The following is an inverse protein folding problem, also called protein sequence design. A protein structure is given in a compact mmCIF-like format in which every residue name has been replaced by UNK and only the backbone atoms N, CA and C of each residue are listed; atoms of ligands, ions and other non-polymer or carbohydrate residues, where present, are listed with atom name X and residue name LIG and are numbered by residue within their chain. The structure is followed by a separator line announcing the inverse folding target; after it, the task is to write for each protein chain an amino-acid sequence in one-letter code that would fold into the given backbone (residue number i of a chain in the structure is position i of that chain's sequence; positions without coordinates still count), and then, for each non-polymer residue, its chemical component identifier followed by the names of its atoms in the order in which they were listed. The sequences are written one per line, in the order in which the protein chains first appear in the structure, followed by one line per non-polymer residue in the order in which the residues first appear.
data_IF_234479742849
#
_entry.id   IF_234479742849
#
_cell.length_a   1.000
_cell.length_b   1.000
_cell.length_c   1.000
_cell.angle_alpha   90.00
_cell.angle_beta   90.00
_cell.angle_gamma   90.00
#
_symmetry.space_group_name_H-M   'P 1'
#
loop_
_entity.id
_entity.type
_entity.pdbx_description
1 polymer ?
#
# COMPACT_ATOMS: atom_id res chain seq x y z
N UNK A 1 -4.89 -23.10 -8.54
CA UNK A 1 -5.10 -21.85 -7.75
C UNK A 1 -4.79 -22.31 -6.40
N UNK A 2 -3.36 -22.26 -5.75
CA UNK A 2 -3.26 -22.86 -4.38
C UNK A 2 -3.40 -22.30 -3.65
N UNK A 3 -3.36 -20.33 -3.71
CA UNK A 3 -3.54 -19.15 -2.61
C UNK A 3 -4.49 -18.33 -3.57
N UNK A 4 -5.00 -17.50 -2.51
CA UNK A 4 -5.93 -16.57 -2.91
C UNK A 4 -5.83 -15.10 -2.09
N UNK A 5 -5.33 -14.09 -2.41
CA UNK A 5 -5.06 -12.98 -1.50
C UNK A 5 -5.98 -12.16 -1.78
N UNK A 6 -6.79 -11.32 -1.07
CA UNK A 6 -7.11 -10.55 -0.72
C UNK A 6 -6.55 -8.96 -0.32
N UNK A 7 -6.43 -8.21 -1.09
CA UNK A 7 -6.33 -6.85 -0.90
C UNK A 7 -6.49 -5.89 0.19
N UNK A 8 -8.05 -5.61 -0.70
CA UNK A 8 -9.34 -5.47 0.59
C UNK A 8 -10.29 -6.47 0.50
N UNK A 9 -11.33 -6.18 1.48
CA UNK A 9 -12.16 -6.88 1.58
C UNK A 9 -13.63 -6.59 0.89
N UNK A 10 -14.26 -7.71 -0.16
CA UNK A 10 -15.14 -7.10 -0.83
C UNK A 10 -16.05 -6.66 0.07
N UNK A 11 -17.29 -5.47 -0.22
CA UNK A 11 -18.10 -4.96 0.31
C UNK A 11 -19.32 -6.09 0.19
N UNK A 12 -19.22 -6.85 -0.67
CA UNK A 12 -20.47 -7.55 -0.79
C UNK A 12 -20.00 -9.02 -0.08
N UNK A 13 -20.82 -9.55 0.58
CA UNK A 13 -20.26 -11.17 1.23
C UNK A 13 -19.78 -11.97 0.21
N UNK A 14 -20.84 -12.20 -0.45
CA UNK A 14 -20.93 -13.46 -1.76
C UNK A 14 -19.87 -13.32 -2.43
N UNK A 15 -19.40 -11.97 -2.74
CA UNK A 15 -18.09 -12.15 -3.32
C UNK A 15 -16.74 -12.45 -2.78
N UNK A 16 -17.12 -12.41 -1.77
CA UNK A 16 -15.95 -12.87 -0.76
C UNK A 16 -15.97 -14.50 -0.87
N UNK A 17 -16.92 -15.29 -1.16
CA UNK A 17 -16.85 -16.46 -1.11
C UNK A 17 -16.56 -16.84 -2.67
N UNK A 18 -17.31 -16.37 -3.72
CA UNK A 18 -16.68 -16.42 -4.76
C UNK A 18 -15.27 -15.93 -5.31
N UNK A 19 -14.76 -15.21 -4.12
CA UNK A 19 -12.80 -15.17 -4.75
C UNK A 19 -12.09 -16.21 -3.50
N UNK A 20 -12.64 -16.23 -2.54
CA UNK A 20 -12.09 -17.51 -2.15
C UNK A 20 -12.24 -18.78 -2.35
N UNK A 21 -13.50 -19.53 -3.18
CA UNK A 21 -13.99 -20.49 -3.91
C UNK A 21 -12.87 -20.76 -5.28
N UNK A 22 -11.70 -20.14 -5.18
CA UNK A 22 -11.16 -19.90 -6.43
C UNK A 22 -9.82 -21.42 -6.09
N UNK A 23 -9.68 -21.33 -4.41
CA UNK A 23 -8.99 -22.49 -4.12
C UNK A 23 -9.22 -23.10 -3.76
N UNK A 24 -8.83 -24.35 -3.24
CA UNK A 24 -9.11 -25.66 -2.69
C UNK A 24 -10.12 -26.51 -3.26
N UNK A 25 -9.81 -27.45 -4.00
CA UNK A 25 -10.36 -27.95 -5.20
C UNK A 25 -9.96 -29.72 -4.96
N UNK A 26 -10.80 -30.69 -5.23
CA UNK A 26 -10.42 -31.79 -4.74
C UNK A 26 -10.31 -32.64 -3.45
N UNK A 27 -8.99 -33.72 -3.11
CA UNK A 27 -8.44 -33.59 -1.60
C UNK A 27 -7.80 -32.40 -1.11
N UNK A 28 -6.90 -31.48 -2.32
CA UNK A 28 -5.71 -30.41 -1.67
C UNK A 28 -6.80 -29.47 -1.25
N UNK A 29 -5.90 -29.02 0.02
CA UNK A 29 -6.31 -27.79 0.78
C UNK A 29 -5.96 -26.75 0.26
N UNK A 30 -7.08 -25.14 0.14
CA UNK A 30 -6.52 -24.58 -0.57
C UNK A 30 -5.99 -23.02 0.75
N UNK A 31 -5.31 -22.36 0.34
CA UNK A 31 -5.10 -20.63 1.41
C UNK A 31 -5.60 -19.48 0.69
N UNK A 32 -6.34 -19.13 1.73
CA UNK A 32 -7.02 -17.70 1.71
C UNK A 32 -6.36 -16.74 2.44
N UNK A 33 -5.57 -15.61 1.82
CA UNK A 33 -5.35 -14.30 2.93
C UNK A 33 -6.15 -13.13 2.47
N UNK A 34 -6.55 -12.32 3.36
CA UNK A 34 -6.93 -11.47 3.16
C UNK A 34 -6.62 -10.33 3.93
N UNK A 35 -6.13 -9.10 3.97
CA UNK A 35 -6.10 -7.85 4.24
C UNK A 35 -7.63 -7.21 4.73
N UNK A 36 -7.13 -6.57 6.10
CA UNK A 36 -8.54 -5.83 6.68
C UNK A 36 -7.86 -4.55 7.24
N UNK A 37 -8.98 -3.41 6.88
CA UNK A 37 -7.86 -1.84 7.52
C UNK A 37 -9.28 -2.42 8.69
N UNK A 38 -8.85 -1.17 9.29
CA UNK A 38 -9.96 -0.85 10.57
C UNK A 38 -11.17 -0.18 9.73
N UNK A 39 -11.39 0.26 8.88
CA UNK A 39 -12.75 0.71 8.08
C UNK A 39 -13.04 -0.74 7.89
N UNK A 40 -12.90 -1.45 7.54
CA UNK A 40 -13.37 -2.39 6.85
C UNK A 40 -13.75 -3.87 8.03
N UNK A 41 -13.43 -3.82 9.25
CA UNK A 41 -13.78 -4.59 10.60
C UNK A 41 -15.47 -4.87 10.55
N UNK A 42 -16.49 -3.95 10.12
CA UNK A 42 -18.20 -4.03 10.21
C UNK A 42 -17.94 -5.19 8.44
N UNK A 43 -17.29 -5.01 7.34
CA UNK A 43 -17.44 -5.64 6.65
C UNK A 43 -16.70 -6.73 7.10
N UNK A 44 -15.72 -7.47 7.67
CA UNK A 44 -15.55 -8.71 8.09
C UNK A 44 -16.59 -9.38 8.85
N UNK A 45 -16.77 -8.63 9.65
CA UNK A 45 -18.37 -9.10 10.91
C UNK A 45 -18.85 -9.52 9.85
N UNK A 46 -19.39 -9.19 9.06
CA UNK A 46 -20.57 -9.56 7.91
C UNK A 46 -20.34 -10.96 7.23
N UNK A 47 -18.95 -10.95 7.40
CA UNK A 47 -18.68 -12.11 6.15
C UNK A 47 -18.52 -13.52 6.86
N UNK A 48 -18.01 -13.25 8.31
CA UNK A 48 -18.03 -14.54 9.82
C UNK A 48 -19.14 -14.67 9.47
N UNK A 49 -20.47 -13.76 10.08
CA UNK A 49 -21.17 -13.99 10.31
C UNK A 49 -22.27 -14.85 8.90
N UNK A 50 -21.81 -14.27 7.78
CA UNK A 50 -22.11 -15.36 6.79
C UNK A 50 -21.48 -16.55 6.37
N UNK A 51 -20.49 -17.32 6.62
CA UNK A 51 -19.73 -18.17 6.87
C UNK A 51 -19.79 -19.18 8.09
N UNK A 52 -20.51 -18.56 9.26
CA UNK A 52 -20.90 -18.80 10.38
C UNK A 52 -19.62 -19.39 11.20
N UNK A 53 -18.32 -18.78 10.85
CA UNK A 53 -17.08 -19.24 11.51
C UNK A 53 -16.11 -17.72 10.99
N UNK A 54 -15.63 -17.80 12.23
CA UNK A 54 -14.59 -16.74 12.55
C UNK A 54 -13.77 -16.96 11.69
N UNK A 55 -12.85 -15.98 11.19
CA UNK A 55 -11.82 -15.71 10.28
C UNK A 55 -10.53 -15.67 11.10
N UNK A 56 -9.20 -16.61 11.41
CA UNK A 56 -8.73 -16.42 12.13
C UNK A 56 -7.50 -15.43 11.74
N UNK A 57 -7.30 -14.32 13.02
CA UNK A 57 -6.14 -12.94 12.88
C UNK A 57 -5.19 -13.35 12.68
N UNK A 58 -3.94 -12.79 11.70
CA UNK A 58 -2.96 -13.52 11.49
C UNK A 58 -1.80 -12.53 12.86
N UNK A 59 -1.56 -12.55 13.31
CA UNK A 59 -0.68 -12.04 14.14
C UNK A 59 0.66 -11.74 14.08
N UNK A 60 1.22 -10.91 13.40
CA UNK A 60 2.49 -10.85 13.07
C UNK A 60 3.66 -9.85 13.80
N UNK A 61 4.91 -10.40 14.69
CA UNK A 61 5.40 -9.88 15.35
C UNK A 61 6.62 -8.90 14.41
N UNK A 62 6.84 -7.47 15.20
CA UNK A 62 7.96 -6.87 14.82
C UNK A 62 8.84 -7.27 14.21
N UNK A 63 9.39 -8.27 14.93
CA UNK A 63 10.74 -8.99 14.63
C UNK A 63 10.05 -9.49 13.04
N UNK A 64 9.23 -10.49 13.01
CA UNK A 64 8.20 -11.32 11.71
C UNK A 64 8.28 -10.19 10.21
N UNK A 65 7.77 -9.01 10.97
CA UNK A 65 7.73 -7.81 9.84
C UNK A 65 9.09 -7.04 9.16
N UNK A 66 9.71 -7.03 10.38
CA UNK A 66 11.25 -6.64 9.82
C UNK A 66 11.75 -7.82 8.83
N UNK A 67 11.45 -9.03 8.87
CA UNK A 67 12.51 -10.12 8.59
C UNK A 67 11.70 -10.19 6.65
N UNK A 68 10.35 -9.45 6.69
CA UNK A 68 9.65 -9.32 5.46
C UNK A 68 10.05 -8.30 4.59
N UNK A 69 10.96 -7.12 5.44
CA UNK A 69 11.27 -6.31 4.73
C UNK A 69 12.47 -6.26 3.82
N UNK A 70 13.14 -7.17 3.86
CA UNK A 70 14.54 -8.21 3.79
C UNK A 70 14.23 -9.09 1.82
N UNK A 71 14.33 -8.31 1.02
CA UNK A 71 14.80 -8.64 0.08
C UNK A 71 15.02 -7.88 -1.78
N UNK A 72 14.59 -6.27 -0.95
CA UNK A 72 14.53 -5.26 -1.90
C UNK A 72 15.97 -4.57 -1.95
N UNK A 73 17.03 -4.77 -0.80
CA UNK A 73 18.05 -3.78 -0.46
C UNK A 73 19.46 -4.36 -2.04
N UNK A 74 19.17 -5.07 -3.08
CA UNK A 74 20.07 -5.58 -3.96
C UNK A 74 19.33 -5.39 -5.16
N UNK A 75 18.43 -4.42 -5.10
CA UNK A 75 18.76 -3.41 -6.58
C UNK A 75 19.08 -2.02 -6.38
N UNK A 76 20.21 -1.92 -7.31
CA UNK A 76 21.21 -0.52 -7.47
C UNK A 76 20.08 0.72 -7.94
N UNK A 77 18.88 0.65 -7.57
CA UNK A 77 17.97 1.52 -8.20
C UNK A 77 17.48 2.56 -7.14
N UNK A 78 18.14 3.09 -6.24
CA UNK A 78 17.59 3.81 -4.79
C UNK A 78 16.33 4.87 -5.59
N UNK A 79 15.16 4.69 -5.47
CA UNK A 79 14.35 5.32 -5.95
C UNK A 79 14.09 7.28 -5.27
N UNK A 80 14.86 7.26 -4.22
CA UNK A 80 15.03 7.97 -3.58
C UNK A 80 15.73 9.12 -4.10
N UNK A 81 16.92 8.50 -3.93
CA UNK A 81 18.05 9.15 -5.49
C UNK A 81 17.18 10.03 -6.19
N UNK A 82 16.58 9.51 -7.02
CA UNK A 82 16.16 10.06 -8.53
C UNK A 82 14.58 11.12 -8.27
N UNK A 83 14.32 10.88 -6.95
CA UNK A 83 13.23 11.92 -6.51
C UNK A 83 14.02 13.29 -6.36
N UNK A 84 15.30 13.20 -5.34
CA UNK A 84 16.14 13.96 -4.86
C UNK A 84 16.58 14.69 -5.78
N UNK A 85 17.30 14.24 -6.89
CA UNK A 85 17.62 14.78 -8.56
C UNK A 85 16.56 15.66 -9.17
N UNK A 86 15.47 15.50 -9.21
CA UNK A 86 14.32 16.15 -9.81
C UNK A 86 13.94 17.15 -8.95
N UNK A 87 13.64 17.37 -7.46
CA UNK A 87 14.04 18.40 -6.61
C UNK A 87 14.23 19.21 -6.93
N UNK A 88 15.72 18.82 -6.63
CA UNK A 88 16.81 19.67 -6.91
C UNK A 88 16.80 20.45 -8.65
N UNK A 89 16.56 19.74 -9.25
CA UNK A 89 16.50 20.37 -10.91
C UNK A 89 15.06 21.34 -10.66
N UNK A 90 14.32 21.25 -10.20
CA UNK A 90 13.11 22.30 -10.19
C UNK A 90 13.13 23.27 -9.85
N UNK A 91 13.98 23.04 -8.49
CA UNK A 91 14.55 24.38 -7.53
C UNK A 91 15.35 24.96 -8.63
N UNK A 92 16.18 24.75 -9.08
CA UNK A 92 17.38 25.17 -10.21
C UNK A 92 16.65 25.97 -11.17
N UNK A 93 15.24 25.14 -11.98
CA UNK A 93 14.33 25.99 -13.01
C UNK A 93 13.73 26.85 -12.39
N UNK A 94 13.25 26.91 -11.41
CA UNK A 94 11.97 27.88 -10.35
C UNK A 94 13.02 29.25 -9.86
N UNK A 95 14.28 28.81 -9.72
CA UNK A 95 15.51 30.19 -9.63
C UNK A 95 15.72 31.07 -10.76
N UNK A 96 15.65 30.47 -12.01
CA UNK A 96 16.08 30.93 -13.39
C UNK A 96 15.10 31.57 -13.88
N UNK A 97 14.09 31.54 -13.79
CA UNK A 97 12.45 31.80 -14.07
C UNK A 97 12.10 33.00 -13.46
N UNK A 98 12.78 33.92 -12.06
CA UNK A 98 12.07 34.65 -11.48
C UNK A 98 13.00 35.69 -11.98
N UNK A 99 11.75 36.92 -12.50
CA UNK A 99 11.74 37.87 -12.94
C UNK A 99 12.74 39.02 -12.03
N UNK A 100 14.01 39.64 -12.30
CA UNK A 100 14.77 40.28 -11.38
C UNK A 100 14.08 41.50 -11.31
N UNK A 101 13.44 41.99 -9.94
CA UNK A 101 12.38 42.56 -9.43
C UNK A 101 13.58 43.95 -9.78
N UNK A 102 13.14 45.02 -10.32
CA UNK A 102 13.30 46.89 -10.33
C UNK A 102 14.01 47.43 -9.01
N UNK A 103 14.91 47.36 -8.76
CA UNK A 103 15.35 48.00 -7.74
C UNK A 103 14.84 49.71 -7.83
N UNK A 104 13.45 50.09 -7.06
CA UNK A 104 13.74 51.46 -7.47
C UNK A 104 14.71 52.31 -6.72
N UNK A 105 15.54 52.47 -6.89
CA UNK A 105 16.51 53.44 -5.80
C UNK A 105 15.60 54.79 -5.08
N UNK A 106 15.72 54.79 -4.02
CA UNK A 106 15.44 55.98 -3.30
C UNK A 106 15.86 57.37 -3.75
N UNK A 107 15.40 58.22 -4.22
CA UNK A 107 16.32 59.42 -3.97
C UNK A 107 15.82 59.93 -2.39
N UNK A 108 17.04 60.72 -1.83
CA UNK A 108 16.26 61.27 -0.33
C UNK A 108 16.90 62.41 -1.02
N UNK A 109 16.26 63.70 -0.29
CA UNK A 109 16.73 65.03 -0.27
C UNK A 109 16.69 65.66 -1.28
#
# INVERSE_FOLDING_TARGET
VDIVVNYDLPEVTENYVHRVGRTGRGDNRGMAISFCSDEEREVLKQIEEYLIKPIAVAQISKDEYEATIDFSESAEHDWQSLIDEQNAFEAKQKLKTKPKAKSKRRKKK
#
